data_IF_525468954929
#
_entry.id   IF_525468954929
#
_cell.length_a   1.000
_cell.length_b   1.000
_cell.length_c   1.000
_cell.angle_alpha   90.00
_cell.angle_beta   90.00
_cell.angle_gamma   90.00
#
_symmetry.space_group_name_H-M   'P 1'
#
loop_
_entity.id
_entity.type
_entity.pdbx_description
1 polymer ?
#
# COMPACT_ATOMS: atom_id res chain seq x y z
N UNK A 1 16.23 -10.47 4.55
CA UNK A 1 15.17 -10.65 4.00
C UNK A 1 13.77 -11.41 3.74
N UNK A 2 13.20 -11.90 4.06
CA UNK A 2 11.96 -13.16 3.69
C UNK A 2 11.66 -13.47 2.52
N UNK A 3 10.92 -14.35 2.18
CA UNK A 3 10.67 -14.89 0.71
C UNK A 3 9.66 -13.88 -0.12
N UNK A 4 9.04 -13.39 0.91
CA UNK A 4 7.69 -12.32 0.84
C UNK A 4 8.15 -11.06 0.22
N UNK A 5 9.25 -10.43 1.08
CA UNK A 5 10.01 -8.96 0.98
C UNK A 5 10.25 -9.23 -0.37
N UNK A 6 11.11 -10.22 -1.07
CA UNK A 6 12.00 -10.85 -2.55
C UNK A 6 10.46 -10.32 -3.37
N UNK A 7 9.41 -11.05 -2.74
CA UNK A 7 8.37 -10.83 -4.04
C UNK A 7 8.17 -9.77 -4.41
N UNK A 8 7.92 -8.88 -3.29
CA UNK A 8 6.99 -7.86 -3.26
C UNK A 8 8.07 -7.10 -3.97
N UNK A 9 9.35 -6.29 -3.65
CA UNK A 9 10.22 -5.86 -3.92
C UNK A 9 10.81 -5.97 -5.81
N UNK A 10 10.39 -7.70 -6.45
CA UNK A 10 10.24 -7.60 -7.64
C UNK A 10 9.45 -7.55 -8.41
N UNK A 11 8.02 -7.30 -7.88
CA UNK A 11 6.57 -7.01 -8.59
C UNK A 11 5.89 -5.87 -7.80
N UNK A 12 6.52 -4.90 -7.91
CA UNK A 12 6.82 -3.03 -7.76
C UNK A 12 5.64 -3.02 -8.45
N UNK A 13 5.22 -3.21 -8.99
CA UNK A 13 4.17 -2.56 -10.35
C UNK A 13 2.69 -3.11 -9.80
N UNK A 14 2.41 -3.78 -8.93
CA UNK A 14 1.66 -4.34 -7.70
C UNK A 14 1.51 -3.82 -6.70
N UNK A 15 2.26 -2.71 -6.27
CA UNK A 15 2.03 -1.86 -5.17
C UNK A 15 1.40 -0.51 -5.54
N UNK A 16 0.24 -0.25 -4.85
CA UNK A 16 -0.89 0.54 -5.07
C UNK A 16 -0.41 1.81 -3.73
N UNK A 17 -0.61 3.09 -4.07
CA UNK A 17 -0.17 4.12 -3.65
C UNK A 17 -1.50 5.01 -3.23
N UNK A 18 -2.15 5.02 -2.29
CA UNK A 18 -3.79 4.79 -1.54
C UNK A 18 -3.73 6.25 -0.47
N UNK A 19 -4.06 7.11 -0.50
CA UNK A 19 -4.85 8.53 -0.13
C UNK A 19 -6.17 8.34 0.46
N UNK A 20 -6.47 8.16 2.11
CA UNK A 20 -7.60 8.21 2.66
C UNK A 20 -7.29 8.60 4.01
N UNK A 21 -8.85 8.72 4.21
CA UNK A 21 -9.34 8.79 5.27
C UNK A 21 -9.12 7.85 6.07
N UNK A 22 -8.73 7.80 7.37
CA UNK A 22 -8.80 6.22 8.17
C UNK A 22 -10.32 6.67 9.44
N UNK A 23 -10.93 5.26 9.58
CA UNK A 23 -11.94 5.26 10.52
C UNK A 23 -11.99 6.75 11.49
N UNK A 24 -10.38 7.24 11.80
CA UNK A 24 -10.88 8.44 12.70
C UNK A 24 -11.04 9.63 12.10
N UNK A 25 -11.39 9.84 10.88
CA UNK A 25 -11.27 10.47 9.94
C UNK A 25 -10.02 11.46 9.53
N UNK A 26 -8.50 10.57 10.09
CA UNK A 26 -7.31 11.50 9.97
C UNK A 26 -6.66 11.12 8.21
N UNK A 27 -5.86 12.08 7.80
CA UNK A 27 -5.32 11.46 6.54
C UNK A 27 -3.92 10.57 6.58
N UNK A 28 -4.47 9.47 5.80
CA UNK A 28 -3.26 8.86 5.97
C UNK A 28 -3.06 8.33 4.42
N UNK A 29 -1.58 8.10 4.13
CA UNK A 29 -0.88 7.99 2.97
C UNK A 29 -0.23 6.41 3.05
N UNK A 30 -1.16 4.94 2.31
CA UNK A 30 -1.06 3.55 1.94
C UNK A 30 0.25 3.37 1.12
N UNK A 31 0.81 2.50 1.54
CA UNK A 31 1.64 1.43 0.05
C UNK A 31 0.97 0.09 0.67
N UNK A 32 0.24 -0.11 -0.40
CA UNK A 32 -0.09 -1.71 -0.55
C UNK A 32 -0.01 -2.67 -1.95
N UNK A 33 0.91 -3.56 -1.51
CA UNK A 33 0.63 -4.54 -2.27
C UNK A 33 -0.02 -5.30 -2.53
N UNK A 34 -0.82 -5.70 -3.90
CA UNK A 34 -2.11 -6.42 -4.14
C UNK A 34 -1.53 -7.19 -4.98
N UNK A 35 -1.88 -8.86 -4.49
CA UNK A 35 -1.42 -9.80 -5.80
C UNK A 35 -1.80 -9.55 -7.20
N UNK A 36 -1.36 -10.20 -7.82
CA UNK A 36 -1.98 -9.70 -9.13
C UNK A 36 -3.36 -10.60 -9.57
N UNK A 37 -3.75 -11.60 -9.12
CA UNK A 37 -5.25 -12.35 -9.08
C UNK A 37 -5.92 -11.15 -8.16
N UNK A 38 -5.77 -10.39 -7.57
CA UNK A 38 -6.85 -9.57 -6.24
C UNK A 38 -6.77 -8.55 -6.67
N UNK A 39 -5.60 -7.94 -7.92
CA UNK A 39 -5.91 -6.35 -8.51
C UNK A 39 -7.33 -5.84 -8.72
N UNK A 40 -7.98 -6.54 -9.47
CA UNK A 40 -9.52 -6.50 -10.37
C UNK A 40 -10.01 -6.15 -9.47
N UNK A 41 -10.45 -7.19 -8.47
CA UNK A 41 -11.27 -6.87 -7.17
C UNK A 41 -11.41 -5.82 -5.87
N UNK A 42 -9.25 -5.93 -5.59
CA UNK A 42 -9.46 -4.36 -5.35
C UNK A 42 -9.71 -2.69 -5.88
N UNK A 43 -9.35 -2.97 -7.51
CA UNK A 43 -9.91 -1.80 -7.86
C UNK A 43 -11.43 -1.74 -8.33
N UNK A 44 -11.97 -2.24 -7.49
CA UNK A 44 -13.29 -2.19 -7.72
C UNK A 44 -14.08 -1.92 -6.72
N UNK A 45 -13.81 -2.50 -5.35
CA UNK A 45 -13.43 -2.38 -4.12
C UNK A 45 -13.32 -0.47 -4.00
N UNK A 46 -12.40 -0.08 -4.47
CA UNK A 46 -12.27 1.39 -4.28
C UNK A 46 -12.80 2.37 -5.33
N UNK A 47 -13.53 1.78 -5.88
CA UNK A 47 -14.73 2.44 -6.62
C UNK A 47 -16.30 2.39 -6.38
N UNK A 48 -16.33 1.45 -5.41
CA UNK A 48 -17.53 1.30 -5.09
C UNK A 48 -18.20 1.35 -3.98
N UNK A 49 -17.21 1.07 -2.54
CA UNK A 49 -16.86 1.55 -1.02
C UNK A 49 -16.62 2.44 -0.85
N UNK A 50 -17.53 2.98 0.31
CA UNK A 50 -16.80 4.29 0.98
C UNK A 50 -15.71 3.99 1.83
N UNK A 51 -15.67 3.02 2.53
CA UNK A 51 -14.65 2.13 3.61
C UNK A 51 -14.90 0.73 3.15
N UNK A 52 -13.61 0.68 2.76
CA UNK A 52 -12.62 -0.60 2.35
C UNK A 52 -11.64 -0.99 3.64
N UNK A 53 -11.43 -2.64 3.93
CA UNK A 53 -10.09 -2.65 4.60
C UNK A 53 -9.09 -3.43 3.78
N UNK A 54 -8.26 -2.91 3.61
CA UNK A 54 -6.70 -2.63 2.42
C UNK A 54 -6.54 -4.32 2.86
N UNK A 55 -6.46 -4.90 3.74
CA UNK A 55 -5.95 -5.77 4.17
C UNK A 55 -6.46 -7.65 3.67
N UNK A 56 -8.34 -7.16 3.10
CA UNK A 56 -8.81 -7.94 2.71
C UNK A 56 -8.20 -8.32 1.40
N UNK A 57 -7.44 -7.44 0.51
CA UNK A 57 -6.95 -7.51 -0.60
C UNK A 57 -5.01 -8.11 -1.27
N UNK A 58 -4.50 -7.19 -0.06
CA UNK A 58 -3.44 -7.16 -0.04
C UNK A 58 -2.38 -6.88 1.49
N UNK A 59 -1.36 -6.97 1.41
CA UNK A 59 -0.41 -6.42 2.67
C UNK A 59 -0.08 -4.74 2.59
N UNK A 60 -0.60 -4.23 3.38
CA UNK A 60 0.16 -2.75 3.75
C UNK A 60 1.30 -3.05 4.16
N UNK A 61 2.82 -2.28 2.91
CA UNK A 61 3.74 -2.77 3.44
C UNK A 61 4.54 -1.24 3.92
N UNK A 62 3.72 -0.50 4.16
CA UNK A 62 4.14 1.04 4.51
C UNK A 62 2.94 1.90 4.49
N UNK A 63 2.78 3.11 5.23
CA UNK A 63 1.97 4.08 5.62
C UNK A 63 2.50 5.01 6.79
N UNK A 64 1.74 6.19 6.43
CA UNK A 64 1.96 7.33 7.18
C UNK A 64 1.08 8.46 7.46
N UNK A 65 0.86 9.28 8.89
CA UNK A 65 0.09 10.27 8.46
C UNK A 65 0.07 11.50 7.72
N UNK A 66 -1.37 11.58 7.12
CA UNK A 66 -0.98 13.05 6.09
C UNK A 66 -1.70 12.75 4.70
N UNK A 67 -1.12 13.93 3.54
CA UNK A 67 -1.81 13.30 3.04
C UNK A 67 -0.55 13.43 1.70
N UNK A 68 0.76 13.02 2.15
CA UNK A 68 2.11 12.64 1.16
C UNK A 68 2.66 11.67 2.08
N UNK A 69 3.95 10.45 1.36
CA UNK A 69 4.56 10.22 2.06
C UNK A 69 6.17 11.00 2.72
N UNK A 70 5.76 10.66 4.19
CA UNK A 70 6.88 11.78 4.82
C UNK A 70 8.61 10.81 4.20
N UNK A 71 9.57 11.40 5.38
CA UNK A 71 10.41 10.83 4.44
C UNK A 71 10.95 9.45 5.40
N UNK A 72 10.36 9.06 6.65
CA UNK A 72 10.12 8.15 7.62
C UNK A 72 10.29 6.52 6.02
N UNK A 73 8.45 6.65 6.09
CA UNK A 73 7.92 5.84 4.77
C UNK A 73 8.74 5.68 3.78
N UNK A 74 9.53 6.36 2.96
CA UNK A 74 10.02 6.45 1.74
C UNK A 74 11.53 5.85 2.38
N UNK A 75 12.11 5.76 3.09
CA UNK A 75 13.42 5.36 3.75
C UNK A 75 13.12 4.31 3.67
N UNK A 76 12.11 3.82 4.45
CA UNK A 76 11.58 2.19 4.70
C UNK A 76 11.29 1.78 3.79
N UNK A 77 10.46 1.85 2.39
CA UNK A 77 10.35 1.26 1.33
C UNK A 77 11.37 1.13 0.58
N UNK A 78 12.52 2.01 0.53
CA UNK A 78 13.94 2.11 0.05
C UNK A 78 14.30 1.29 0.75
N UNK A 79 14.82 1.05 1.92
CA UNK A 79 15.83 -0.06 2.39
C UNK A 79 14.95 -1.68 2.65
N UNK A 80 13.65 -1.41 2.67
CA UNK A 80 13.43 -3.21 3.02
C UNK A 80 12.63 -3.50 1.55
N UNK A 81 12.21 -2.79 0.51
CA UNK A 81 11.84 -3.30 -0.59
C UNK A 81 12.65 -2.77 -2.23
N UNK A 82 13.35 -2.29 -1.82
CA UNK A 82 14.22 -1.56 -2.68
C UNK A 82 13.52 -0.46 -3.81
N UNK A 83 12.15 0.61 -2.89
CA UNK A 83 11.20 0.83 -3.67
C UNK A 83 11.87 2.11 -3.71
N UNK A 84 12.02 3.23 -4.63
CA UNK A 84 12.03 4.48 -4.78
C UNK A 84 10.65 5.33 -5.65
N UNK A 85 10.37 6.03 -4.74
CA UNK A 85 8.83 6.92 -4.78
C UNK A 85 9.00 8.28 -4.59
#
# INVERSE_FOLDING_TARGET
MNHIDKLIANNGQYVHKIKAKDTTGRWAYYFIYVPPHKEVVFIQALKRSRVIDLEDYGTVIGSCYGTEPDETVRQYLLDKYNFSI
#
